data_IF_561818751611
#
_entry.id   IF_561818751611
#
_cell.length_a   1.000
_cell.length_b   1.000
_cell.length_c   1.000
_cell.angle_alpha   90.00
_cell.angle_beta   90.00
_cell.angle_gamma   90.00
#
_symmetry.space_group_name_H-M   'P 1'
#
loop_
_entity.id
_entity.type
_entity.pdbx_description
1 polymer ?
#
# COMPACT_ATOMS: atom_id res chain seq x y z
N UNK A 1 -15.29 -10.75 8.65
CA UNK A 1 -14.70 -9.87 7.70
C UNK A 1 -15.47 -8.57 8.59
N UNK A 2 -15.00 -7.68 8.69
CA UNK A 2 -15.53 -6.21 9.22
C UNK A 2 -15.15 -5.25 7.83
N UNK A 3 -16.08 -3.89 7.98
CA UNK A 3 -16.07 -3.11 6.61
C UNK A 3 -14.56 -3.13 5.89
N UNK A 4 -13.68 -2.75 7.14
CA UNK A 4 -12.49 -2.08 6.22
C UNK A 4 -11.47 -3.06 5.84
N UNK A 5 -11.78 -4.50 6.38
CA UNK A 5 -10.56 -5.56 5.59
C UNK A 5 -11.73 -5.81 4.40
N UNK A 6 -13.41 -5.81 3.78
CA UNK A 6 -14.21 -5.48 2.62
C UNK A 6 -13.34 -4.41 1.29
N UNK A 7 -13.12 -3.14 2.53
CA UNK A 7 -12.53 -2.08 1.53
C UNK A 7 -11.07 -2.23 1.60
N UNK A 8 -10.04 -2.81 2.03
CA UNK A 8 -9.06 -2.95 1.47
C UNK A 8 -8.56 -4.10 0.24
N UNK A 9 -9.93 -4.68 0.19
CA UNK A 9 -9.93 -5.97 -0.33
C UNK A 9 -9.98 -5.33 -1.62
N UNK A 10 -11.26 -4.83 -1.79
CA UNK A 10 -11.75 -4.01 -3.06
C UNK A 10 -10.66 -2.79 -3.56
N UNK A 11 -10.13 -2.01 -2.97
CA UNK A 11 -8.62 -1.31 -3.32
C UNK A 11 -7.90 -2.29 -4.33
N UNK A 12 -7.18 -3.03 -3.30
CA UNK A 12 -6.69 -3.77 -4.35
C UNK A 12 -6.69 -4.78 -5.38
N UNK A 13 -8.12 -5.40 -5.15
CA UNK A 13 -8.91 -5.80 -6.94
C UNK A 13 -8.41 -5.14 -7.84
N UNK A 14 -9.59 -3.66 -7.78
CA UNK A 14 -9.43 -2.34 -8.47
C UNK A 14 -8.49 -2.24 -8.99
N UNK A 15 -7.22 -2.29 -8.05
CA UNK A 15 -5.38 -1.45 -8.45
C UNK A 15 -5.37 -2.67 -9.61
N UNK A 16 -5.20 -4.16 -9.23
CA UNK A 16 -4.80 -5.15 -10.05
C UNK A 16 -4.96 -5.50 -11.31
N UNK A 17 -6.58 -5.00 -11.03
CA UNK A 17 -7.31 -4.74 -12.44
C UNK A 17 -7.21 -4.11 -13.59
N UNK A 18 -6.44 -2.97 -13.15
CA UNK A 18 -5.62 -1.78 -13.70
C UNK A 18 -4.01 -1.80 -14.35
N UNK A 19 -4.03 -2.94 -13.24
CA UNK A 19 -2.61 -2.90 -13.92
C UNK A 19 -1.87 -4.77 -13.73
N UNK A 20 -2.19 -4.97 -14.73
CA UNK A 20 -2.54 -6.85 -14.83
C UNK A 20 -1.12 -7.57 -14.94
N UNK A 21 -0.16 -6.37 -15.17
CA UNK A 21 1.13 -6.91 -15.27
C UNK A 21 2.35 -7.26 -13.75
N UNK A 22 1.58 -6.13 -13.16
CA UNK A 22 1.45 -6.32 -11.67
C UNK A 22 1.49 -7.65 -10.89
N UNK A 23 2.88 -8.22 -10.11
CA UNK A 23 2.48 -9.18 -9.18
C UNK A 23 1.85 -8.26 -7.93
N UNK A 24 1.27 -9.77 -7.48
CA UNK A 24 0.10 -8.88 -6.31
C UNK A 24 0.92 -8.69 -5.04
N UNK A 25 2.60 -9.09 -4.89
CA UNK A 25 2.99 -8.80 -3.83
C UNK A 25 3.91 -7.16 -3.88
N UNK A 26 3.86 -6.35 -5.31
CA UNK A 26 4.25 -5.48 -5.64
C UNK A 26 3.12 -4.69 -5.71
N UNK A 27 1.81 -4.97 -5.44
CA UNK A 27 0.65 -4.33 -5.15
C UNK A 27 0.48 -3.61 -3.77
N UNK A 28 0.99 -4.96 -3.19
CA UNK A 28 0.75 -4.24 -1.74
C UNK A 28 2.09 -3.73 -1.61
N UNK A 29 2.81 -3.29 -1.79
CA UNK A 29 4.06 -2.14 -1.77
C UNK A 29 3.54 -0.83 -2.33
N UNK A 30 3.08 -0.99 -3.80
CA UNK A 30 2.84 0.13 -4.38
C UNK A 30 1.26 0.51 -3.98
N UNK A 31 0.33 0.27 -2.82
CA UNK A 31 -0.56 0.91 -2.64
C UNK A 31 -0.34 0.94 -0.66
N UNK A 32 1.19 1.09 -0.77
CA UNK A 32 1.53 1.02 0.95
C UNK A 32 0.82 0.39 2.14
N UNK A 33 0.10 -1.10 1.44
CA UNK A 33 -0.61 -2.08 2.91
C UNK A 33 1.07 -2.77 3.53
N UNK A 34 2.01 -3.56 2.69
CA UNK A 34 3.69 -3.12 3.23
C UNK A 34 4.33 -1.87 3.02
N UNK A 35 5.57 -1.85 3.58
CA UNK A 35 5.90 -0.38 3.47
C UNK A 35 7.69 -1.39 4.38
N UNK A 36 8.72 -0.31 3.71
CA UNK A 36 10.07 -0.24 4.42
C UNK A 36 9.55 0.21 5.38
N UNK A 37 10.55 0.64 6.66
CA UNK A 37 10.88 1.62 7.75
C UNK A 37 10.87 2.95 7.38
N UNK A 38 10.10 3.89 7.70
CA UNK A 38 10.95 5.41 7.19
C UNK A 38 12.04 5.77 7.45
N UNK A 39 13.52 4.72 6.92
CA UNK A 39 14.32 5.08 6.37
C UNK A 39 14.70 5.04 5.21
N UNK A 40 15.19 5.76 4.34
CA UNK A 40 15.66 5.96 3.37
C UNK A 40 16.89 5.20 2.61
N UNK A 41 17.77 4.87 3.61
CA UNK A 41 19.14 4.64 3.00
C UNK A 41 18.98 2.96 3.05
N UNK A 42 18.85 2.07 2.30
CA UNK A 42 19.09 0.97 2.31
C UNK A 42 20.00 -0.12 3.45
N UNK A 43 21.49 1.10 3.23
CA UNK A 43 22.63 0.22 4.17
C UNK A 43 22.53 0.61 5.68
N UNK A 44 21.17 1.13 6.14
CA UNK A 44 20.87 1.77 7.26
C UNK A 44 20.53 -0.52 8.07
N UNK A 45 21.00 -0.36 9.39
CA UNK A 45 20.95 -1.58 9.63
C UNK A 45 18.87 -2.35 10.11
N UNK A 46 18.37 -0.93 9.90
CA UNK A 46 16.99 -0.70 10.33
C UNK A 46 16.40 -0.39 8.84
N UNK A 47 16.75 -0.65 8.03
CA UNK A 47 15.97 -0.61 7.10
C UNK A 47 15.06 -2.16 6.33
N UNK A 48 14.47 -2.08 7.25
CA UNK A 48 13.50 -3.30 8.01
C UNK A 48 12.25 -3.32 7.06
N UNK A 49 11.80 -4.11 6.77
CA UNK A 49 9.63 -4.19 6.48
C UNK A 49 9.38 -3.40 7.76
N UNK A 50 8.79 -2.58 7.62
CA UNK A 50 7.46 -2.17 8.90
C UNK A 50 6.67 -3.53 9.43
N UNK A 51 6.43 -3.37 10.58
CA UNK A 51 6.01 -4.00 11.26
C UNK A 51 4.50 -3.75 11.13
N UNK A 52 3.66 -4.40 10.67
CA UNK A 52 2.49 -4.13 10.27
C UNK A 52 1.51 -5.21 11.06
N UNK A 53 2.07 -5.85 12.16
CA UNK A 53 0.99 -6.47 13.21
C UNK A 53 0.05 -5.76 14.38
N UNK A 54 0.20 -4.63 14.86
CA UNK A 54 -0.13 -3.56 15.00
C UNK A 54 -1.07 -2.66 14.57
N UNK A 55 -0.81 -2.33 13.36
CA UNK A 55 -1.42 -1.49 11.73
C UNK A 55 -3.30 -1.60 11.84
N UNK A 56 -3.77 -0.60 12.61
CA UNK A 56 -5.03 -0.46 12.36
C UNK A 56 -5.35 -0.67 10.73
N UNK A 57 -6.84 -1.62 10.68
CA UNK A 57 -7.02 -1.61 9.34
C UNK A 57 -7.74 -0.14 8.62
N UNK A 58 -8.25 0.40 9.86
CA UNK A 58 -8.67 2.54 8.95
C UNK A 58 -7.49 2.83 8.46
N UNK A 59 -6.02 3.08 9.47
CA UNK A 59 -4.95 3.36 9.04
C UNK A 59 -4.62 2.62 7.31
N UNK A 60 -4.65 1.28 7.06
CA UNK A 60 -4.43 1.05 6.08
C UNK A 60 -5.01 1.42 4.67
N UNK A 61 -6.39 1.44 5.17
CA UNK A 61 -7.45 2.16 4.44
C UNK A 61 -7.21 3.77 3.68
N UNK A 62 -6.34 4.62 4.70
CA UNK A 62 -6.33 6.07 4.59
C UNK A 62 -4.72 6.22 3.90
N UNK A 63 -4.19 4.96 3.95
CA UNK A 63 -2.97 4.66 3.01
C UNK A 63 -3.24 4.46 1.77
N UNK A 64 -4.00 3.34 1.90
CA UNK A 64 -3.74 3.09 0.02
C UNK A 64 -4.60 4.42 -0.86
N UNK A 65 -5.82 5.61 0.11
CA UNK A 65 -6.13 6.37 -0.49
C UNK A 65 -5.67 7.15 -1.00
N UNK A 66 -5.16 8.01 -0.30
CA UNK A 66 -3.52 8.53 0.37
C UNK A 66 -2.73 8.45 -1.24
N UNK A 67 -2.40 7.11 -1.24
CA UNK A 67 -1.27 6.33 -2.11
C UNK A 67 -1.87 6.44 -3.80
N UNK A 68 -3.28 6.10 -3.69
CA UNK A 68 -3.79 5.83 -5.06
C UNK A 68 -4.42 7.56 -5.81
N UNK A 69 -4.43 8.50 -4.53
CA UNK A 69 -4.92 10.00 -5.35
C UNK A 69 -3.18 10.66 -5.25
N UNK A 70 -2.31 10.40 -4.90
CA UNK A 70 -0.89 10.71 -5.58
C UNK A 70 -0.67 10.23 -6.57
N UNK A 71 -0.99 8.64 -7.23
CA UNK A 71 -0.62 8.28 -8.53
C UNK A 71 -1.11 8.52 -9.39
N UNK A 72 -2.53 9.14 -8.98
CA UNK A 72 -3.62 9.71 -10.33
C UNK A 72 -3.00 11.60 -10.15
N UNK A 73 -2.51 12.07 -9.02
CA UNK A 73 -1.89 13.59 -9.68
C UNK A 73 -1.16 13.22 -10.27
N UNK A 74 -0.31 12.72 -10.29
CA UNK A 74 1.38 11.99 -10.97
C UNK A 74 1.32 11.73 -12.40
N UNK A 75 -0.40 11.03 -12.53
CA UNK A 75 -0.66 10.72 -14.28
C UNK A 75 -1.07 12.09 -14.98
N UNK A 76 -1.94 12.99 -14.22
CA UNK A 76 -2.18 14.01 -15.18
C UNK A 76 -1.37 15.31 -15.40
N UNK A 77 0.33 14.82 -14.82
CA UNK A 77 1.09 16.10 -15.03
C UNK A 77 1.69 15.69 -16.45
#
# INVERSE_FOLDING_TARGET
MIKEHKLILKLLESYLEKNPSQRFGQALFNLNINQFQKTTDPRNPNYNLRDIYNDNDLDIVERIKNRLDLIESQRNK
#
